data_IF_048756901663
#
_entry.id   IF_048756901663
#
_cell.length_a   1.000
_cell.length_b   1.000
_cell.length_c   1.000
_cell.angle_alpha   90.00
_cell.angle_beta   90.00
_cell.angle_gamma   90.00
#
_symmetry.space_group_name_H-M   'P 1'
#
loop_
_entity.id
_entity.type
_entity.pdbx_description
1 polymer ?
#
# COMPACT_ATOMS: atom_id res chain seq x y z
N UNK A 1 -2.50 12.94 -34.55
CA UNK A 1 -3.31 12.37 -32.95
C UNK A 1 -3.39 11.05 -32.80
N UNK A 2 -2.62 10.72 -32.27
CA UNK A 2 -2.68 8.80 -31.99
C UNK A 2 -2.98 9.10 -30.38
N UNK A 3 -3.87 9.00 -29.58
CA UNK A 3 -4.26 8.70 -28.60
C UNK A 3 -3.63 7.60 -28.05
N UNK A 4 -2.62 7.69 -27.31
CA UNK A 4 -1.73 6.17 -26.90
C UNK A 4 -2.50 5.02 -25.89
N UNK A 5 -2.03 3.98 -26.57
CA UNK A 5 -3.08 3.23 -25.73
C UNK A 5 -3.48 2.74 -24.66
N UNK A 6 -2.07 3.78 -23.84
CA UNK A 6 -2.50 4.34 -22.18
C UNK A 6 -4.27 4.38 -22.37
N UNK A 7 -4.97 5.35 -22.98
CA UNK A 7 -5.96 5.90 -23.11
C UNK A 7 -7.20 4.91 -22.88
N UNK A 8 -6.64 3.44 -23.97
CA UNK A 8 -7.80 2.71 -24.36
C UNK A 8 -7.73 2.01 -23.53
N UNK A 9 -6.45 1.29 -22.81
CA UNK A 9 -6.57 0.32 -21.35
C UNK A 9 -7.22 1.14 -20.20
N UNK A 10 -6.85 2.56 -19.88
CA UNK A 10 -7.71 3.29 -19.09
C UNK A 10 -8.77 4.02 -19.65
N UNK A 11 -9.91 3.85 -20.36
CA UNK A 11 -11.08 3.35 -20.58
C UNK A 11 -11.80 2.27 -20.47
N UNK A 12 -11.12 1.01 -20.22
CA UNK A 12 -11.93 -0.31 -19.46
C UNK A 12 -12.32 -0.57 -17.66
N UNK A 13 -13.21 -1.04 -18.01
CA UNK A 13 -14.26 -0.62 -16.46
C UNK A 13 -13.23 -2.11 -15.65
N UNK A 14 -12.15 -2.05 -15.61
CA UNK A 14 -11.44 -3.18 -15.12
C UNK A 14 -11.34 -2.48 -13.49
N UNK A 15 -11.72 -1.52 -13.17
CA UNK A 15 -11.48 -1.22 -11.37
C UNK A 15 -12.83 -0.78 -10.64
N UNK A 16 -13.83 -0.54 -11.80
CA UNK A 16 -15.01 -0.55 -10.74
C UNK A 16 -15.63 -1.92 -10.49
N UNK A 17 -15.15 -2.90 -10.65
CA UNK A 17 -16.24 -3.89 -10.38
C UNK A 17 -15.91 -5.06 -9.34
N UNK A 18 -15.68 -4.03 -7.99
CA UNK A 18 -15.56 -4.99 -6.82
C UNK A 18 -16.71 -4.18 -5.44
N UNK A 19 -17.40 -3.42 -5.88
CA UNK A 19 -18.65 -2.61 -5.14
C UNK A 19 -20.34 -3.51 -5.23
N UNK A 20 -19.60 -4.92 -6.57
CA UNK A 20 -21.13 -5.54 -5.98
C UNK A 20 -20.75 -7.05 -5.93
N UNK A 21 -20.17 -7.00 -4.84
CA UNK A 21 -20.53 -8.30 -4.58
C UNK A 21 -22.19 -8.55 -3.15
N UNK A 22 -23.15 -8.25 -4.43
CA UNK A 22 -24.67 -8.54 -3.73
C UNK A 22 -24.44 -10.28 -3.14
N UNK A 23 -24.60 -9.78 -1.61
CA UNK A 23 -24.64 -11.21 -1.41
C UNK A 23 -26.18 -12.32 -1.93
N UNK A 24 -25.74 -12.85 -2.68
CA UNK A 24 -26.71 -13.87 -3.31
C UNK A 24 -27.48 -14.51 -2.41
N UNK A 25 -28.50 -14.29 -1.52
CA UNK A 25 -29.53 -14.80 -0.69
C UNK A 25 -29.56 -16.27 -1.15
N UNK A 26 -28.79 -16.94 -1.29
CA UNK A 26 -29.74 -19.20 -0.98
C UNK A 26 -30.56 -19.21 -0.02
N UNK A 27 -31.94 -19.92 -0.99
CA UNK A 27 -32.45 -19.82 -0.59
C UNK A 27 -32.79 -21.00 0.68
N UNK A 28 -33.12 -20.50 2.14
CA UNK A 28 -33.16 -21.75 3.24
C UNK A 28 -33.90 -23.27 2.84
N UNK A 29 -33.38 -24.24 2.99
CA UNK A 29 -33.95 -25.39 3.08
C UNK A 29 -33.21 -25.96 4.26
N UNK A 30 -34.17 -26.24 5.40
CA UNK A 30 -34.20 -27.09 6.85
C UNK A 30 -34.33 -28.47 6.43
N UNK A 31 -33.17 -29.03 6.85
CA UNK A 31 -33.10 -30.11 8.12
C UNK A 31 -32.24 -30.58 8.78
N UNK A 32 -32.29 -30.72 10.13
CA UNK A 32 -31.68 -31.30 11.35
C UNK A 32 -30.66 -31.83 11.38
N UNK A 33 -29.60 -31.62 12.57
CA UNK A 33 -28.65 -32.62 13.60
C UNK A 33 -28.27 -31.45 14.31
N UNK A 34 -28.71 -32.19 15.91
CA UNK A 34 -28.27 -32.11 17.24
C UNK A 34 -27.10 -31.66 17.47
N UNK A 35 -27.50 -30.94 18.73
CA UNK A 35 -26.53 -31.07 19.90
C UNK A 35 -24.85 -30.26 19.72
N UNK A 36 -24.52 -29.44 21.21
CA UNK A 36 -24.93 -28.91 22.21
C UNK A 36 -24.13 -27.59 22.60
N UNK A 37 -24.61 -26.69 23.20
CA UNK A 37 -24.39 -25.57 24.15
C UNK A 37 -23.17 -25.69 24.68
N UNK A 38 -22.21 -24.81 24.43
CA UNK A 38 -20.98 -24.26 25.30
C UNK A 38 -21.22 -22.65 25.65
N UNK A 39 -21.76 -22.54 27.42
CA UNK A 39 -21.46 -21.13 27.39
C UNK A 39 -20.45 -20.89 28.40
N UNK A 40 -20.29 -19.66 27.96
CA UNK A 40 -19.22 -19.02 28.42
C UNK A 40 -18.83 -18.62 30.12
N UNK A 41 -17.66 -18.89 30.76
CA UNK A 41 -17.76 -18.60 31.82
C UNK A 41 -17.57 -17.62 32.10
N UNK A 42 -18.24 -16.72 32.98
CA UNK A 42 -17.75 -15.38 33.81
C UNK A 42 -17.94 -15.82 35.45
N UNK A 43 -17.18 -15.50 36.13
CA UNK A 43 -17.36 -15.17 37.40
C UNK A 43 -16.25 -16.14 38.28
N UNK A 44 -15.09 -15.19 39.26
CA UNK A 44 -14.80 -14.74 40.08
C UNK A 44 -15.47 -15.43 41.48
N UNK A 45 -14.31 -16.46 42.07
CA UNK A 45 -15.05 -16.80 43.75
C UNK A 45 -13.87 -17.06 44.06
N UNK A 46 -13.85 -16.32 45.67
CA UNK A 46 -12.32 -16.10 46.98
C UNK A 46 -12.24 -17.08 46.92
N UNK A 47 -10.99 -17.71 47.51
CA UNK A 47 -10.12 -18.34 48.92
C UNK A 47 -8.51 -18.17 49.33
N UNK A 48 -7.99 -17.00 49.67
CA UNK A 48 -7.64 -17.32 51.23
C UNK A 48 -6.74 -18.50 51.03
N UNK A 49 -5.31 -19.11 51.31
CA UNK A 49 -4.10 -17.81 52.40
C UNK A 49 -2.86 -18.12 52.17
N UNK A 50 -1.95 -17.14 52.62
CA UNK A 50 -1.41 -17.14 53.65
C UNK A 50 -0.48 -15.79 53.49
N UNK A 51 0.12 -15.14 54.71
CA UNK A 51 1.29 -14.30 54.25
C UNK A 51 2.50 -14.94 55.01
N UNK A 52 3.80 -14.25 54.61
CA UNK A 52 5.29 -14.28 55.51
C UNK A 52 5.74 -12.76 54.40
N UNK A 53 6.85 -12.27 55.29
CA UNK A 53 6.93 -10.88 55.30
C UNK A 53 8.60 -10.57 54.83
N UNK A 54 8.17 -9.30 54.36
CA UNK A 54 9.73 -8.60 54.19
C UNK A 54 10.76 -8.26 53.00
N UNK A 55 10.90 -7.16 52.27
CA UNK A 55 12.00 -6.46 53.05
C UNK A 55 11.46 -5.45 52.97
N UNK A 56 11.76 -4.66 53.75
CA UNK A 56 11.61 -2.77 53.95
C UNK A 56 13.06 -2.54 53.22
N UNK A 57 12.61 -1.62 51.51
CA UNK A 57 12.99 -0.31 51.16
C UNK A 57 12.80 0.94 51.50
N UNK A 58 12.59 0.87 52.43
CA UNK A 58 12.93 3.00 52.76
C UNK A 58 13.66 3.36 51.62
N UNK A 59 13.44 3.56 50.54
CA UNK A 59 14.27 4.95 49.83
C UNK A 59 13.13 6.65 49.09
N UNK A 60 13.94 6.66 50.07
CA UNK A 60 13.34 8.48 49.90
C UNK A 60 13.89 8.82 49.08
N UNK A 61 13.04 8.49 47.48
CA UNK A 61 13.50 9.23 46.77
C UNK A 61 12.68 10.40 46.25
N UNK A 62 13.54 11.85 46.16
CA UNK A 62 12.55 12.82 45.48
C UNK A 62 11.81 12.53 44.19
N UNK A 63 10.33 13.25 44.27
CA UNK A 63 9.53 12.35 42.75
C UNK A 63 10.07 13.88 41.85
N UNK A 64 10.79 13.11 40.37
CA UNK A 64 10.86 13.70 39.64
C UNK A 64 9.52 14.35 39.18
N UNK A 65 9.11 15.89 39.33
CA UNK A 65 8.32 16.54 38.79
C UNK A 65 7.35 15.76 37.77
N UNK A 66 5.90 15.78 37.59
CA UNK A 66 5.19 15.12 36.86
C UNK A 66 5.18 16.24 35.93
N UNK A 67 5.47 16.74 35.23
CA UNK A 67 5.48 17.39 33.86
C UNK A 67 5.78 17.17 32.84
N UNK A 68 4.76 16.40 32.73
CA UNK A 68 4.12 15.69 30.69
C UNK A 68 3.69 17.35 30.37
N UNK A 69 4.21 18.00 29.68
CA UNK A 69 3.05 19.25 29.20
C UNK A 69 2.58 18.32 28.08
N UNK A 70 0.90 18.28 28.01
CA UNK A 70 0.21 17.36 27.48
C UNK A 70 0.37 18.32 25.90
N UNK A 71 1.43 17.12 25.55
CA UNK A 71 1.27 17.16 24.51
C UNK A 71 -0.06 16.66 23.28
N UNK A 72 -1.01 17.37 23.33
CA UNK A 72 -1.64 17.39 22.08
C UNK A 72 -1.30 17.19 21.45
N UNK A 73 -0.64 16.53 20.10
CA UNK A 73 -0.35 16.11 19.14
C UNK A 73 -1.66 16.20 18.30
N UNK A 74 -2.02 17.00 17.74
CA UNK A 74 -2.74 16.98 16.69
C UNK A 74 -2.27 15.84 15.76
N UNK A 75 -3.44 15.12 15.56
CA UNK A 75 -2.84 13.86 14.45
C UNK A 75 -2.28 14.01 13.01
N UNK A 76 -1.00 15.24 12.93
CA UNK A 76 -0.75 16.10 12.02
C UNK A 76 1.01 15.87 12.33
N UNK A 77 0.96 14.70 13.11
CA UNK A 77 2.36 14.97 13.28
C UNK A 77 3.38 13.21 12.63
N UNK A 78 2.48 12.84 11.31
CA UNK A 78 3.36 12.20 10.39
C UNK A 78 3.09 12.23 8.99
N UNK A 79 3.26 13.08 8.81
CA UNK A 79 3.32 14.10 7.33
C UNK A 79 5.06 14.02 7.47
N UNK A 80 5.66 13.69 6.81
CA UNK A 80 6.99 12.72 6.34
C UNK A 80 7.93 14.10 6.12
N UNK A 81 7.74 14.63 7.70
CA UNK A 81 8.72 15.90 7.99
C UNK A 81 10.12 16.07 7.13
N UNK A 82 10.69 15.26 6.57
CA UNK A 82 12.04 15.23 5.47
C UNK A 82 11.57 14.93 4.43
N UNK A 83 10.20 14.37 3.83
CA UNK A 83 10.44 14.49 2.31
C UNK A 83 10.69 16.13 1.64
N UNK A 84 11.07 15.92 0.49
CA UNK A 84 11.99 16.77 0.00
C UNK A 84 10.96 17.21 -0.92
N UNK A 85 10.35 18.09 -1.87
CA UNK A 85 9.44 18.31 -3.45
C UNK A 85 10.17 17.87 -4.19
N UNK A 86 9.79 16.52 -5.11
CA UNK A 86 11.11 16.45 -6.45
C UNK A 86 10.29 17.30 -7.40
N UNK A 87 8.68 17.08 -7.66
CA UNK A 87 7.98 17.33 -9.10
C UNK A 87 6.49 18.29 -8.51
N UNK A 88 6.22 19.10 -9.28
CA UNK A 88 4.72 19.61 -8.78
C UNK A 88 4.09 20.18 -10.22
N UNK A 89 2.76 19.43 -10.21
CA UNK A 89 2.03 20.04 -11.64
C UNK A 89 0.53 20.47 -10.76
N UNK A 90 -0.32 20.71 -11.78
CA UNK A 90 -1.86 20.51 -11.34
C UNK A 90 -2.80 19.42 -10.87
N UNK A 91 -1.87 18.14 -11.79
CA UNK A 91 -2.32 17.04 -11.52
C UNK A 91 -1.79 15.84 -10.46
N UNK A 92 -0.25 15.89 -10.03
CA UNK A 92 0.20 15.31 -9.42
C UNK A 92 1.54 16.12 -8.47
N UNK A 93 1.74 15.56 -7.39
CA UNK A 93 3.01 16.34 -6.27
C UNK A 93 3.66 14.81 -6.19
N UNK A 94 4.76 14.91 -6.53
CA UNK A 94 6.21 13.83 -6.26
C UNK A 94 6.93 14.42 -5.07
N UNK A 95 7.10 13.53 -3.95
CA UNK A 95 7.77 13.79 -2.91
C UNK A 95 8.94 12.85 -2.83
N UNK A 96 9.93 13.34 -2.47
CA UNK A 96 11.17 12.60 -2.53
C UNK A 96 12.03 12.16 -1.17
N UNK A 97 11.94 10.87 -0.40
CA UNK A 97 12.09 10.84 1.06
C UNK A 97 13.85 10.75 0.94
N UNK A 98 14.39 11.39 2.27
CA UNK A 98 15.92 11.68 1.98
C UNK A 98 16.71 10.15 1.85
N UNK A 99 17.16 10.28 0.86
CA UNK A 99 18.40 9.12 0.86
C UNK A 99 18.67 8.02 1.98
N UNK A 100 18.64 7.07 1.84
CA UNK A 100 18.99 6.21 3.37
C UNK A 100 20.65 6.25 3.14
N UNK A 101 21.45 6.85 3.46
CA UNK A 101 22.96 7.18 3.84
C UNK A 101 23.88 6.89 2.96
N UNK A 102 23.34 5.72 2.26
CA UNK A 102 24.57 4.93 0.89
C UNK A 102 23.60 4.74 -0.36
N UNK A 103 22.69 4.79 -0.35
CA UNK A 103 21.85 4.04 -1.33
C UNK A 103 21.54 4.96 -2.92
N UNK A 104 22.15 3.49 -4.23
CA UNK A 104 21.34 4.16 -4.68
C UNK A 104 20.04 4.22 -5.44
N UNK A 105 19.19 3.96 -4.33
CA UNK A 105 17.67 3.82 -4.60
C UNK A 105 17.09 5.30 -3.68
N UNK A 106 16.12 5.45 -5.31
CA UNK A 106 15.33 6.89 -4.43
C UNK A 106 13.96 6.46 -4.39
N UNK A 107 13.37 7.17 -2.89
CA UNK A 107 11.87 6.95 -2.50
C UNK A 107 10.81 7.71 -3.07
N UNK A 108 10.16 7.64 -4.07
CA UNK A 108 9.22 8.99 -4.29
C UNK A 108 7.44 8.52 -4.16
N UNK A 109 7.09 9.06 -3.43
CA UNK A 109 5.70 9.17 -2.59
C UNK A 109 5.09 9.86 -4.24
N UNK A 110 4.08 9.62 -4.77
CA UNK A 110 2.78 9.91 -5.71
C UNK A 110 1.89 10.80 -5.22
N UNK A 111 1.48 11.46 -5.15
CA UNK A 111 0.28 11.99 -4.04
C UNK A 111 -0.44 12.79 -5.66
N UNK A 112 -1.92 12.47 -6.29
CA UNK A 112 -2.51 13.18 -7.27
C UNK A 112 -3.09 14.95 -6.04
N UNK A 113 -3.40 15.13 -6.98
CA UNK A 113 -4.09 16.51 -6.41
C UNK A 113 -5.14 16.96 -7.05
N UNK A 114 -5.53 16.05 -7.71
CA UNK A 114 -7.42 16.05 -8.31
C UNK A 114 -8.36 15.15 -7.18
N UNK A 115 -9.15 16.16 -6.37
CA UNK A 115 -9.81 16.42 -4.97
C UNK A 115 -11.42 15.09 -5.62
N UNK A 116 -11.78 14.83 -6.37
CA UNK A 116 -13.30 14.18 -6.67
C UNK A 116 -13.30 12.74 -5.62
N UNK A 117 -12.16 12.09 -5.26
CA UNK A 117 -12.43 10.97 -4.66
C UNK A 117 -11.47 10.98 -3.64
N UNK A 118 -11.37 9.84 -3.34
CA UNK A 118 -10.38 9.02 -1.66
C UNK A 118 -9.20 9.72 -2.55
N UNK A 119 -8.20 10.46 -1.78
CA UNK A 119 -6.57 10.11 -2.37
C UNK A 119 -6.23 8.87 -2.33
N UNK A 120 -5.87 8.24 -3.87
CA UNK A 120 -5.11 7.27 -3.96
C UNK A 120 -3.99 7.64 -3.63
N UNK A 121 -2.92 7.60 -2.68
CA UNK A 121 -1.10 7.86 -2.99
C UNK A 121 -0.45 6.48 -3.27
N UNK A 122 0.67 6.78 -4.11
CA UNK A 122 1.20 5.92 -4.22
C UNK A 122 2.86 5.54 -4.05
N UNK A 123 3.24 4.61 -3.30
CA UNK A 123 5.05 4.79 -2.94
C UNK A 123 6.10 3.94 -3.79
N UNK A 124 6.79 4.81 -4.03
CA UNK A 124 7.99 4.18 -5.05
C UNK A 124 8.87 3.96 -4.92
N UNK A 125 10.01 3.11 -5.15
CA UNK A 125 11.40 2.67 -5.61
C UNK A 125 11.88 3.02 -6.41
N UNK A 126 12.42 4.21 -6.94
CA UNK A 126 13.27 4.42 -8.06
C UNK A 126 14.70 3.72 -8.30
N UNK A 127 15.09 3.43 -9.07
CA UNK A 127 16.17 2.60 -9.07
C UNK A 127 17.03 2.26 -10.32
N UNK A 128 17.83 3.23 -10.73
CA UNK A 128 18.29 3.51 -12.60
C UNK A 128 17.69 4.03 -13.01
N UNK A 129 16.51 3.17 -13.89
CA UNK A 129 15.49 3.60 -15.01
C UNK A 129 14.49 2.51 -14.87
N UNK A 130 14.38 1.84 -13.88
CA UNK A 130 13.29 0.89 -13.25
C UNK A 130 12.93 1.57 -11.45
N UNK A 131 11.37 2.00 -11.65
CA UNK A 131 10.38 2.02 -10.98
C UNK A 131 9.79 0.82 -10.26
N UNK A 132 9.53 0.87 -8.85
CA UNK A 132 9.09 -0.44 -8.35
C UNK A 132 8.05 0.14 -7.47
N UNK A 133 6.75 -0.07 -7.66
CA UNK A 133 5.64 0.62 -6.78
C UNK A 133 4.79 -0.57 -6.00
N UNK A 134 4.55 -0.02 -4.83
CA UNK A 134 4.26 -0.60 -3.57
C UNK A 134 2.51 -0.59 -3.76
N UNK A 135 1.24 -1.19 -4.13
CA UNK A 135 0.15 -1.62 -4.18
C UNK A 135 -0.36 -2.02 -2.15
N UNK A 136 -0.72 -0.72 -2.32
CA UNK A 136 -1.47 -0.65 -0.58
C UNK A 136 -1.43 -1.92 -0.52
N UNK A 137 -2.51 -2.13 1.15
CA UNK A 137 -2.89 -3.45 1.32
C UNK A 137 -4.65 -3.02 1.13
N UNK A 138 -5.39 -4.04 0.82
CA UNK A 138 -6.94 -4.23 0.64
C UNK A 138 -7.31 -3.85 -1.07
N UNK A 139 -8.53 -3.82 -0.79
CA UNK A 139 -8.97 -3.33 -2.69
C UNK A 139 -8.72 -1.98 -3.16
N UNK A 140 -7.71 -1.61 -4.35
CA UNK A 140 -7.80 -0.40 -5.11
C UNK A 140 -8.87 0.63 -4.53
N UNK A 141 -8.59 1.66 -4.25
CA UNK A 141 -9.62 2.66 -3.55
C UNK A 141 -10.19 3.41 -5.39
N UNK A 142 -11.20 4.26 -4.54
CA UNK A 142 -12.22 4.67 -5.96
C UNK A 142 -11.02 5.95 -6.46
N UNK A 143 -10.28 5.91 -7.89
CA UNK A 143 -9.77 6.78 -8.36
C UNK A 143 -8.32 6.19 -8.24
N UNK A 144 -7.78 5.28 -8.16
CA UNK A 144 -6.49 4.63 -8.03
C UNK A 144 -5.99 4.34 -9.52
N UNK A 145 -7.57 4.26 -10.56
CA UNK A 145 -6.36 4.11 -11.98
C UNK A 145 -6.53 5.21 -12.59
N UNK A 146 -7.10 6.52 -12.35
CA UNK A 146 -6.65 8.15 -12.66
C UNK A 146 -5.22 8.27 -11.94
N UNK A 147 -5.44 7.86 -10.65
CA UNK A 147 -3.88 8.63 -9.87
C UNK A 147 -3.09 7.41 -10.51
N UNK A 148 -2.81 6.32 -10.83
CA UNK A 148 -1.88 5.25 -11.56
C UNK A 148 -1.51 5.78 -12.74
N UNK A 149 -2.57 6.09 -13.39
CA UNK A 149 -1.83 6.81 -14.74
C UNK A 149 -1.28 7.66 -15.01
N UNK A 150 -1.23 8.54 -14.15
CA UNK A 150 -0.67 9.89 -13.84
C UNK A 150 0.70 9.25 -13.22
N UNK A 151 0.88 8.55 -12.21
CA UNK A 151 1.96 7.60 -12.37
C UNK A 151 2.88 7.27 -13.26
N UNK A 152 2.24 6.77 -14.18
CA UNK A 152 2.79 5.66 -15.31
C UNK A 152 3.33 6.98 -16.18
N UNK A 153 2.23 8.37 -16.81
CA UNK A 153 2.77 9.58 -17.54
C UNK A 153 4.24 9.92 -16.74
N UNK A 154 4.49 10.43 -15.68
CA UNK A 154 5.73 10.90 -15.00
C UNK A 154 6.35 9.56 -14.96
N UNK A 155 6.30 8.59 -15.03
CA UNK A 155 7.45 7.21 -14.98
C UNK A 155 8.04 7.26 -16.50
N UNK A 156 7.31 7.81 -17.74
CA UNK A 156 7.87 7.83 -18.85
C UNK A 156 8.15 9.48 -19.05
N UNK A 157 7.82 10.57 -18.95
CA UNK A 157 7.89 11.85 -19.18
C UNK A 157 8.87 12.33 -18.69
N UNK A 158 9.26 12.21 -16.97
CA UNK A 158 10.00 12.88 -16.21
C UNK A 158 10.94 11.59 -15.69
N UNK A 159 10.78 10.61 -15.35
CA UNK A 159 11.49 9.74 -14.93
C UNK A 159 12.04 9.01 -15.85
N UNK A 160 12.14 8.84 -17.27
CA UNK A 160 12.75 8.16 -18.45
C UNK A 160 12.37 6.72 -18.35
N UNK A 161 11.86 6.08 -17.18
CA UNK A 161 11.90 4.93 -16.57
C UNK A 161 11.93 4.06 -18.40
N UNK A 162 12.28 2.77 -17.86
CA UNK A 162 12.34 1.60 -18.99
C UNK A 162 11.19 1.18 -18.85
N UNK A 163 11.37 0.53 -17.43
CA UNK A 163 10.08 -0.43 -16.59
C UNK A 163 9.71 -0.12 -15.34
N UNK A 164 8.59 0.13 -15.22
CA UNK A 164 7.72 -0.03 -14.32
C UNK A 164 7.19 -1.67 -13.66
N UNK A 165 7.76 -1.71 -12.19
CA UNK A 165 7.15 -3.03 -11.32
C UNK A 165 6.27 -2.26 -10.53
N UNK A 166 5.73 -3.20 -10.19
CA UNK A 166 4.25 -3.46 -9.30
C UNK A 166 4.44 -4.58 -8.69
N UNK A 167 4.31 -4.31 -6.79
CA UNK A 167 4.91 -5.14 -6.24
C UNK A 167 3.71 -5.44 -4.80
N UNK A 168 3.03 -6.10 -4.66
CA UNK A 168 2.60 -6.44 -2.97
C UNK A 168 2.79 -8.21 -2.57
N UNK A 169 2.08 -8.18 -1.37
CA UNK A 169 2.39 -9.39 -0.50
C UNK A 169 1.43 -10.74 -1.03
N UNK A 170 2.42 -11.66 -1.29
CA UNK A 170 2.06 -13.07 -1.80
C UNK A 170 0.56 -13.62 -1.63
N UNK A 171 0.80 -13.42 -0.02
CA UNK A 171 -0.74 -13.88 1.32
C UNK A 171 -1.99 -13.14 0.58
N UNK A 172 -2.07 -12.35 -0.01
CA UNK A 172 -3.32 -11.46 0.18
C UNK A 172 -4.34 -12.09 -1.02
N UNK A 173 -5.93 -11.44 -0.17
CA UNK A 173 -6.80 -12.31 -0.24
C UNK A 173 -7.57 -11.41 -1.82
N UNK A 174 -6.96 -10.10 -2.42
CA UNK A 174 -7.34 -9.86 -3.72
C UNK A 174 -6.11 -10.19 -4.83
N UNK A 175 -5.36 -10.97 -4.04
CA UNK A 175 -4.18 -11.47 -5.34
C UNK A 175 -5.15 -11.50 -6.65
N UNK A 176 -6.51 -11.99 -6.87
CA UNK A 176 -6.44 -12.65 -8.02
C UNK A 176 -7.00 -11.53 -8.90
N UNK A 177 -8.00 -10.41 -8.28
CA UNK A 177 -8.28 -9.34 -8.76
C UNK A 177 -6.95 -8.35 -9.20
N UNK A 178 -6.01 -7.83 -7.62
CA UNK A 178 -5.11 -7.34 -9.22
C UNK A 178 -3.98 -7.75 -9.95
N UNK A 179 -3.60 -8.98 -10.12
CA UNK A 179 -3.21 -9.33 -11.22
C UNK A 179 -4.19 -9.36 -12.47
N UNK A 180 -5.41 -9.97 -12.42
CA UNK A 180 -6.35 -9.53 -13.46
C UNK A 180 -6.35 -7.74 -14.13
N UNK A 181 -6.50 -6.89 -12.64
CA UNK A 181 -6.49 -5.56 -13.02
C UNK A 181 -5.08 -4.99 -14.33
N UNK A 182 -4.02 -5.65 -13.44
CA UNK A 182 -2.76 -5.05 -13.79
C UNK A 182 -2.85 -5.82 -14.96
N UNK A 183 -2.86 -7.09 -15.25
CA UNK A 183 -2.79 -7.60 -16.75
C UNK A 183 -3.73 -7.04 -17.89
N UNK A 184 -4.97 -6.32 -17.40
CA UNK A 184 -5.40 -5.40 -18.39
C UNK A 184 -4.74 -4.26 -18.88
N UNK A 185 -3.94 -3.75 -17.50
CA UNK A 185 -3.34 -2.34 -17.97
C UNK A 185 -2.01 -2.91 -18.76
N UNK A 186 -1.23 -4.32 -19.02
CA UNK A 186 -0.56 -4.48 -19.65
C UNK A 186 0.84 -4.97 -19.15
N UNK A 187 0.59 -5.02 -17.78
CA UNK A 187 1.76 -5.68 -17.20
C UNK A 187 1.61 -7.09 -17.04
N UNK A 188 2.76 -7.74 -16.87
CA UNK A 188 3.06 -9.14 -17.26
C UNK A 188 3.69 -9.49 -15.61
N UNK A 189 3.29 -11.19 -15.37
CA UNK A 189 3.47 -11.61 -13.96
C UNK A 189 5.07 -11.72 -14.20
N UNK A 190 6.34 -11.68 -13.92
CA UNK A 190 7.62 -11.67 -13.46
C UNK A 190 7.78 -12.78 -12.80
N UNK A 191 8.77 -13.55 -12.82
CA UNK A 191 9.52 -14.79 -12.53
C UNK A 191 9.86 -14.53 -11.74
N UNK A 192 9.55 -15.15 -10.42
CA UNK A 192 11.09 -15.03 -9.09
C UNK A 192 12.47 -15.05 -9.47
N UNK A 193 13.40 -14.79 -9.42
CA UNK A 193 14.59 -14.84 -9.89
C UNK A 193 15.34 -13.64 -10.94
N UNK A 194 14.26 -13.00 -11.30
CA UNK A 194 14.87 -12.32 -12.88
C UNK A 194 15.89 -11.41 -12.02
N UNK A 195 16.80 -11.20 -12.75
CA UNK A 195 17.83 -10.21 -12.91
C UNK A 195 17.30 -8.37 -12.13
N UNK A 196 16.28 -8.35 -12.44
CA UNK A 196 15.93 -6.51 -12.05
C UNK A 196 14.94 -7.06 -10.83
N UNK A 197 14.76 -7.56 -10.70
CA UNK A 197 13.91 -8.27 -8.86
C UNK A 197 14.51 -8.21 -8.25
N UNK A 198 14.44 -7.68 -7.18
CA UNK A 198 14.68 -7.80 -5.72
C UNK A 198 14.41 -9.39 -5.10
N UNK A 199 15.38 -9.55 -4.82
CA UNK A 199 15.03 -10.95 -3.84
C UNK A 199 14.79 -11.13 -2.45
N UNK A 200 12.92 -10.87 -2.90
CA UNK A 200 11.66 -10.97 -1.83
C UNK A 200 10.50 -11.68 -2.45
N UNK A 201 11.14 -12.83 -1.18
CA UNK A 201 10.50 -14.16 -1.39
C UNK A 201 8.82 -14.33 -0.82
N UNK A 202 8.88 -12.97 -0.09
CA UNK A 202 7.71 -12.75 0.01
C UNK A 202 6.46 -12.09 -0.91
N UNK A 203 7.17 -11.14 -1.93
CA UNK A 203 6.22 -10.42 -2.51
C UNK A 203 6.03 -10.85 -3.71
N UNK A 204 5.00 -10.39 -4.79
CA UNK A 204 4.45 -11.10 -5.79
C UNK A 204 5.21 -9.68 -6.78
N UNK A 205 5.84 -10.11 -8.41
CA UNK A 205 5.64 -8.98 -9.29
C UNK A 205 5.22 -8.70 -10.51
N UNK A 206 4.61 -8.01 -10.35
CA UNK A 206 4.41 -7.54 -12.25
C UNK A 206 5.19 -6.87 -12.93
N UNK A 207 5.35 -6.47 -13.87
CA UNK A 207 6.25 -5.49 -14.88
C UNK A 207 5.25 -5.16 -16.14
N UNK A 208 5.72 -3.39 -16.59
CA UNK A 208 5.06 -2.73 -17.73
C UNK A 208 6.65 -2.59 -18.20
N UNK A 209 6.65 -2.48 -19.47
CA UNK A 209 7.56 -1.97 -19.93
C UNK A 209 7.33 -0.63 -20.75
N UNK A 210 7.69 0.23 -20.73
CA UNK A 210 7.82 1.56 -21.40
C UNK A 210 8.00 1.66 -23.06
N UNK A 211 7.31 1.54 -23.83
CA UNK A 211 7.49 1.30 -25.20
C UNK A 211 8.11 2.78 -25.59
N UNK A 212 9.65 2.94 -26.18
CA UNK A 212 10.15 3.87 -26.77
C UNK A 212 10.20 3.78 -28.13
N UNK A 213 9.36 4.63 -28.63
CA UNK A 213 9.53 4.89 -30.30
C UNK A 213 10.97 5.42 -30.99
N UNK A 214 11.81 4.25 -31.05
CA UNK A 214 13.01 4.11 -31.03
C UNK A 214 13.10 4.42 -32.99
N UNK A 215 12.84 6.05 -33.09
CA UNK A 215 12.96 6.63 -34.14
C UNK A 215 14.53 6.49 -34.59
N UNK A 216 14.91 4.96 -35.42
CA UNK A 216 15.70 4.88 -36.39
C UNK A 216 15.65 5.83 -37.90
N UNK A 217 15.81 7.40 -37.84
CA UNK A 217 15.86 7.76 -39.19
C UNK A 217 17.11 7.09 -39.14
N UNK A 218 17.47 6.18 -40.78
CA UNK A 218 18.35 6.06 -41.90
C UNK A 218 17.93 6.53 -42.56
#
# INVERSE_FOLDING_TARGET
MVKSNLQTILNSHCFVREKERNLAAMPVIEQSSNKPECESPSRCARCCSNPCPGPLWCSDAPLPPLKIPGGRGNDQRDRNLSAKLFYSDSQLLVLEEPPPANGRVRFLHFEPRRSECKICTWRAALKGRNLYVEIPPGSLPEGSKDSFALLLEFAEEHLQADHVFICFHKSRDDRASLLRTFSFLGFEIVRPGHPLIPSRPDAFFMAYSIERDSSDDD
#
